data_IF_767027315950
#
_entry.id   IF_767027315950
#
_cell.length_a   1.000
_cell.length_b   1.000
_cell.length_c   1.000
_cell.angle_alpha   90.00
_cell.angle_beta   90.00
_cell.angle_gamma   90.00
#
_symmetry.space_group_name_H-M   'P 1'
#
loop_
_entity.id
_entity.type
_entity.pdbx_description
1 polymer ?
#
# COMPACT_ATOMS: atom_id res chain seq x y z
N UNK A 1 -25.64 -8.92 -15.58
CA UNK A 1 -24.84 -8.52 -14.13
C UNK A 1 -24.89 -7.23 -15.18
N UNK A 2 -25.38 -5.94 -14.68
CA UNK A 2 -25.37 -4.49 -15.30
C UNK A 2 -23.98 -4.25 -15.10
N UNK A 3 -23.50 -3.67 -16.31
CA UNK A 3 -22.11 -2.97 -16.10
C UNK A 3 -22.26 -1.95 -15.51
N UNK A 4 -22.13 -0.97 -14.31
CA UNK A 4 -22.65 0.36 -14.63
C UNK A 4 -20.89 0.89 -15.21
N UNK A 5 -21.51 1.46 -16.37
CA UNK A 5 -20.56 2.65 -16.82
C UNK A 5 -19.94 3.29 -15.82
N UNK A 6 -18.92 3.36 -15.49
CA UNK A 6 -18.19 4.34 -14.58
C UNK A 6 -18.22 5.17 -15.15
N UNK A 7 -19.40 6.41 -15.16
CA UNK A 7 -19.55 7.24 -15.98
C UNK A 7 -19.13 9.00 -15.79
N UNK A 8 -18.96 9.22 -13.97
CA UNK A 8 -18.60 10.36 -13.61
C UNK A 8 -16.98 9.95 -13.12
N UNK A 9 -16.23 11.28 -13.16
CA UNK A 9 -15.10 11.60 -12.27
C UNK A 9 -14.72 10.89 -11.43
N UNK A 10 -15.87 11.31 -10.43
CA UNK A 10 -15.98 10.59 -9.09
C UNK A 10 -16.23 9.17 -9.04
N UNK A 11 -17.16 8.49 -9.90
CA UNK A 11 -17.11 6.94 -9.94
C UNK A 11 -15.51 6.36 -10.24
N UNK A 12 -14.66 7.12 -11.56
CA UNK A 12 -13.81 6.59 -11.76
C UNK A 12 -12.55 6.87 -10.72
N UNK A 13 -12.30 7.71 -9.91
CA UNK A 13 -11.83 7.85 -9.11
C UNK A 13 -11.38 6.96 -7.90
N UNK A 14 -12.85 6.55 -7.59
CA UNK A 14 -13.36 5.49 -6.23
C UNK A 14 -12.85 4.59 -6.95
N UNK A 15 -12.93 3.90 -8.23
CA UNK A 15 -12.62 2.56 -8.66
C UNK A 15 -10.97 2.86 -8.63
N UNK A 16 -10.62 3.42 -9.22
CA UNK A 16 -9.12 3.93 -9.52
C UNK A 16 -8.09 3.07 -7.45
N UNK A 17 -8.83 3.86 -6.72
CA UNK A 17 -8.34 4.04 -5.21
C UNK A 17 -8.68 2.68 -4.84
N UNK A 18 -9.88 1.92 -5.05
CA UNK A 18 -10.22 0.34 -4.59
C UNK A 18 -9.49 -0.17 -5.32
N UNK A 19 -8.78 -0.30 -6.56
CA UNK A 19 -8.14 -1.14 -7.12
C UNK A 19 -6.36 -0.46 -6.71
N UNK A 20 -6.20 0.09 -6.46
CA UNK A 20 -4.32 0.51 -5.90
C UNK A 20 -4.52 -0.13 -4.31
N UNK A 21 -5.44 0.25 -3.46
CA UNK A 21 -5.96 -0.04 -1.97
C UNK A 21 -5.45 -1.69 -2.09
N UNK A 22 -6.50 -2.32 -2.80
CA UNK A 22 -6.57 -3.51 -3.20
C UNK A 22 -5.05 -4.46 -3.30
N UNK A 23 -4.53 -3.86 -4.50
CA UNK A 23 -3.31 -4.47 -4.80
C UNK A 23 -2.02 -4.28 -4.22
N UNK A 24 -2.64 -3.39 -3.51
CA UNK A 24 -1.18 -2.47 -2.41
C UNK A 24 -0.93 -3.61 -1.04
N UNK A 25 -2.75 -3.68 -0.43
CA UNK A 25 -2.90 -5.24 0.57
C UNK A 25 -2.39 -6.77 0.35
N UNK A 26 -3.09 -6.85 -1.34
CA UNK A 26 -2.48 -7.91 -1.86
C UNK A 26 -0.86 -8.01 -1.83
N UNK A 27 -0.08 -7.56 -2.18
CA UNK A 27 1.38 -6.99 -2.35
C UNK A 27 2.05 -7.35 -0.68
N UNK A 28 1.90 -6.47 0.23
CA UNK A 28 1.90 -6.52 1.46
C UNK A 28 1.18 -8.02 2.26
N UNK A 29 0.42 -8.24 2.00
CA UNK A 29 -0.06 -9.79 1.89
C UNK A 29 1.73 -10.71 1.48
N UNK A 30 1.15 -10.93 0.19
CA UNK A 30 2.71 -12.15 -0.23
C UNK A 30 3.75 -11.53 0.29
N UNK A 31 4.02 -10.23 0.96
CA UNK A 31 5.30 -9.79 1.75
C UNK A 31 5.62 -10.66 2.80
N UNK A 32 4.25 -10.48 3.68
CA UNK A 32 4.30 -11.16 4.86
C UNK A 32 4.76 -12.61 4.88
N UNK A 33 4.35 -13.76 4.16
CA UNK A 33 4.64 -14.64 3.82
C UNK A 33 6.13 -15.11 3.75
N UNK A 34 6.82 -14.13 3.20
CA UNK A 34 8.25 -14.41 3.04
C UNK A 34 9.26 -13.39 3.57
N UNK A 35 8.39 -12.57 4.11
CA UNK A 35 9.17 -11.49 5.17
C UNK A 35 11.09 -11.43 5.46
N UNK A 36 11.25 -12.93 5.57
CA UNK A 36 12.95 -13.46 6.59
C UNK A 36 13.43 -13.59 5.22
N UNK A 37 12.88 -13.62 3.33
CA UNK A 37 13.65 -13.87 2.53
C UNK A 37 13.99 -12.19 1.60
N UNK A 38 13.31 -11.19 2.40
CA UNK A 38 13.34 -10.05 1.94
C UNK A 38 14.54 -8.92 2.49
N UNK A 39 15.48 -8.33 1.44
CA UNK A 39 16.00 -7.58 2.37
C UNK A 39 15.50 -6.32 2.77
N UNK A 40 16.70 -5.67 3.30
CA UNK A 40 16.00 -4.57 4.67
C UNK A 40 15.20 -3.28 3.94
N UNK A 41 15.85 -2.95 2.66
CA UNK A 41 15.52 -2.18 2.05
C UNK A 41 14.49 -2.29 1.71
N UNK A 42 13.64 -3.31 0.86
CA UNK A 42 12.07 -4.04 0.07
C UNK A 42 11.49 -3.85 1.25
N UNK A 43 11.83 -4.25 2.49
CA UNK A 43 11.17 -3.98 4.11
C UNK A 43 10.79 -2.77 4.38
N UNK A 44 11.39 -1.62 4.15
CA UNK A 44 11.42 -0.73 4.24
C UNK A 44 10.53 0.00 3.46
N UNK A 45 11.04 -0.14 2.43
CA UNK A 45 9.92 0.62 1.11
C UNK A 45 8.15 -0.45 1.26
N UNK A 46 7.94 -1.39 1.81
CA UNK A 46 6.92 -2.10 1.47
C UNK A 46 6.38 -1.37 3.46
N UNK A 47 6.96 -0.93 4.16
CA UNK A 47 6.47 0.08 5.24
C UNK A 47 6.19 1.45 4.84
N UNK A 48 6.90 1.99 3.68
CA UNK A 48 6.62 3.50 3.42
C UNK A 48 4.99 2.33 2.32
N UNK A 49 5.03 2.05 1.60
CA UNK A 49 3.91 2.00 1.32
C UNK A 49 2.74 1.38 1.92
N UNK A 50 2.61 1.02 3.22
CA UNK A 50 1.74 0.93 4.08
C UNK A 50 1.49 2.41 4.45
N UNK A 51 2.15 3.40 4.75
CA UNK A 51 2.30 4.58 4.84
C UNK A 51 1.34 5.57 4.48
N UNK A 52 1.87 5.12 2.79
CA UNK A 52 1.37 5.87 1.61
C UNK A 52 -0.16 5.31 1.53
N UNK A 53 -0.49 4.44 1.65
CA UNK A 53 -1.85 3.65 1.54
C UNK A 53 -2.95 4.49 2.83
N UNK A 54 -2.31 5.06 3.94
CA UNK A 54 -3.01 4.93 5.08
C UNK A 54 -4.46 6.35 5.01
N UNK A 55 -3.98 7.62 4.03
CA UNK A 55 -4.25 8.68 3.63
C UNK A 55 -6.04 7.90 3.24
N UNK A 56 -5.55 7.24 2.50
CA UNK A 56 -6.54 6.79 0.79
C UNK A 56 -7.96 5.31 1.32
N UNK A 57 -6.77 4.89 2.58
CA UNK A 57 -8.14 3.52 3.37
C UNK A 57 -8.78 3.73 4.14
N UNK A 58 -9.98 3.90 4.27
CA UNK A 58 -10.97 4.10 5.13
C UNK A 58 -11.20 2.99 6.47
N UNK A 59 -11.48 3.41 7.65
CA UNK A 59 -12.41 2.38 8.48
C UNK A 59 -11.18 1.30 8.99
N UNK A 60 -10.97 0.28 8.91
CA UNK A 60 -10.20 -0.43 10.03
C UNK A 60 -9.28 -0.90 8.70
N UNK A 61 -9.17 -0.96 7.54
CA UNK A 61 -8.01 -0.90 6.69
C UNK A 61 -7.19 0.38 6.74
N UNK A 62 -7.12 1.62 7.55
CA UNK A 62 -6.52 2.64 7.56
C UNK A 62 -5.88 2.36 8.86
N UNK A 63 -6.72 2.02 9.87
CA UNK A 63 -6.07 1.54 11.52
C UNK A 63 -5.05 0.71 11.58
N UNK A 64 -4.89 -0.19 10.30
CA UNK A 64 -4.28 -1.67 10.16
C UNK A 64 -2.90 -0.90 8.97
N UNK A 65 -3.01 0.03 8.54
CA UNK A 65 -2.05 0.56 7.48
C UNK A 65 -1.21 0.89 8.63
N UNK A 66 -1.22 1.86 9.47
CA UNK A 66 -0.43 2.48 10.90
C UNK A 66 0.07 1.44 11.38
N UNK A 67 0.06 0.38 11.54
CA UNK A 67 -0.22 -0.65 12.15
C UNK A 67 1.49 -1.63 11.34
N UNK A 68 1.06 -2.00 10.33
CA UNK A 68 1.44 -2.40 9.29
C UNK A 68 3.01 -1.68 8.97
N UNK A 69 2.65 -0.64 8.65
CA UNK A 69 3.71 0.88 8.26
C UNK A 69 4.97 0.70 9.57
N UNK A 70 4.76 0.46 10.97
CA UNK A 70 5.55 0.73 11.68
C UNK A 70 6.33 -0.84 11.96
N UNK A 71 5.38 -1.87 12.23
CA UNK A 71 6.04 -2.98 12.11
C UNK A 71 7.02 -3.58 10.91
N UNK A 72 6.83 -2.80 9.85
CA UNK A 72 7.91 -3.50 8.86
C UNK A 72 9.31 -2.06 8.81
N UNK A 73 8.55 -0.94 9.24
CA UNK A 73 9.87 -0.62 9.37
C UNK A 73 10.85 -0.55 10.61
N UNK A 74 10.36 -1.48 11.76
CA UNK A 74 11.17 -1.73 12.66
C UNK A 74 11.46 -3.36 12.53
N UNK A 75 11.20 -4.57 11.60
CA UNK A 75 11.75 -4.91 10.68
C UNK A 75 13.12 -4.72 9.93
N UNK A 76 12.91 -3.80 9.20
CA UNK A 76 14.10 -2.86 8.11
C UNK A 76 14.87 -2.27 9.46
N UNK A 77 14.74 -2.47 10.85
CA UNK A 77 15.75 -1.52 11.53
C UNK A 77 15.89 -0.25 11.50
N UNK A 78 14.68 0.39 10.96
CA UNK A 78 14.39 2.03 10.79
C UNK A 78 13.44 2.30 12.07
N UNK A 79 13.47 3.17 12.71
CA UNK A 79 12.53 4.26 12.96
C UNK A 79 11.03 4.32 12.48
N UNK A 80 10.13 4.93 13.33
CA UNK A 80 8.84 5.51 12.66
C UNK A 80 9.47 6.87 11.81
N UNK A 81 9.17 6.79 10.66
CA UNK A 81 8.72 7.67 9.35
C UNK A 81 7.77 8.90 9.61
N UNK A 82 8.05 9.64 9.23
CA UNK A 82 7.15 10.65 8.34
C UNK A 82 5.56 10.00 7.86
N UNK A 83 4.16 10.33 8.00
CA UNK A 83 3.25 10.06 7.05
C UNK A 83 3.26 11.08 6.53
N UNK A 84 3.58 10.89 4.97
CA UNK A 84 3.82 11.27 3.97
C UNK A 84 2.21 11.28 3.54
N UNK A 85 1.62 12.02 2.55
CA UNK A 85 0.83 12.06 1.60
C UNK A 85 1.29 12.08 0.40
N UNK A 86 0.68 10.60 -0.28
CA UNK A 86 1.49 10.50 -1.67
C UNK A 86 -0.32 10.09 -2.81
N UNK A 87 -0.08 10.58 -4.16
CA UNK A 87 -0.89 10.76 -5.03
C UNK A 87 -0.68 8.84 -5.60
N UNK A 88 -2.52 8.64 -5.74
CA UNK A 88 -3.05 7.55 -6.21
C UNK A 88 -1.73 6.80 -7.47
N UNK A 89 -1.45 7.37 -8.18
CA UNK A 89 -0.43 7.44 -9.46
C UNK A 89 0.91 6.87 -8.99
N UNK A 90 1.26 7.67 -8.32
CA UNK A 90 2.58 7.44 -7.35
C UNK A 90 2.72 6.10 -6.47
N UNK A 91 1.76 5.78 -5.91
CA UNK A 91 1.35 4.47 -4.48
C UNK A 91 1.32 3.32 -5.99
N UNK A 92 0.99 3.50 -7.41
CA UNK A 92 0.53 2.49 -8.40
C UNK A 92 1.68 2.33 -8.43
N UNK A 93 2.74 2.85 -8.80
CA UNK A 93 4.25 2.75 -9.38
C UNK A 93 5.07 2.19 -8.48
N UNK A 94 5.24 2.73 -7.21
CA UNK A 94 5.55 1.87 -6.08
C UNK A 94 5.73 0.64 -5.85
N UNK A 95 3.72 0.00 -5.95
CA UNK A 95 3.09 -0.78 -6.07
C UNK A 95 4.09 -1.68 -7.11
N UNK A 96 3.84 -1.64 -8.25
CA UNK A 96 4.43 -2.43 -9.85
C UNK A 96 5.91 -2.23 -9.58
N UNK A 97 7.11 -1.42 -8.68
CA UNK A 97 8.27 -1.76 -8.38
C UNK A 97 8.55 -2.80 -7.79
N UNK A 98 7.75 -2.63 -6.23
CA UNK A 98 7.77 -3.59 -5.21
C UNK A 98 7.53 -5.00 -5.78
N UNK A 99 6.35 -4.95 -6.66
CA UNK A 99 6.14 -6.64 -7.07
C UNK A 99 7.17 -7.03 -7.78
N UNK A 100 8.22 -6.65 -8.33
CA UNK A 100 9.48 -7.00 -9.07
C UNK A 100 10.62 -7.76 -8.02
N UNK A 101 10.56 -7.59 -6.42
CA UNK A 101 11.36 -7.53 -5.46
C UNK A 101 10.43 -8.08 -4.28
N UNK A 102 9.14 -8.50 -4.35
CA UNK A 102 8.75 -9.53 -3.67
C UNK A 102 8.44 -10.62 -4.45
#
# INVERSE_FOLDING_TARGET
>A
MGVHRITSEAAKYYAMRERILGNGISLLGTASEKINELDKETIEKLGDLASYLLPHSPGYAGKLMAVTARLLWALAGVGEKEWEFRELEDIEKLIEELKGKV
#
